data_IF_634988826476
#
_entry.id   IF_634988826476
#
_cell.length_a   1.000
_cell.length_b   1.000
_cell.length_c   1.000
_cell.angle_alpha   90.00
_cell.angle_beta   90.00
_cell.angle_gamma   90.00
#
_symmetry.space_group_name_H-M   'P 1'
#
loop_
_entity.id
_entity.type
_entity.pdbx_description
1 polymer ?
#
# COMPACT_ATOMS: atom_id res chain seq x y z
N UNK A 1 14.67 19.99 12.23
CA UNK A 1 15.20 19.04 13.48
C UNK A 1 13.51 18.79 14.27
N UNK A 2 12.85 19.82 14.66
CA UNK A 2 12.08 19.64 15.33
C UNK A 2 10.66 18.82 14.47
N UNK A 3 10.26 19.16 13.19
CA UNK A 3 9.08 18.24 12.53
C UNK A 3 9.51 16.83 12.02
N UNK A 4 10.91 16.33 12.34
CA UNK A 4 11.31 15.04 12.25
C UNK A 4 10.89 13.75 13.38
N UNK A 5 10.82 14.14 14.94
CA UNK A 5 10.39 13.94 16.00
C UNK A 5 9.12 13.00 15.46
N UNK A 6 7.88 13.81 15.05
CA UNK A 6 7.10 13.00 15.21
C UNK A 6 6.86 12.04 13.85
N UNK A 7 7.35 11.64 12.61
CA UNK A 7 7.87 10.75 11.84
C UNK A 7 8.85 9.63 12.28
N UNK A 8 10.27 9.89 13.42
CA UNK A 8 11.29 9.01 13.48
C UNK A 8 9.56 8.50 14.92
N UNK A 9 8.79 9.38 15.73
CA UNK A 9 7.99 8.16 16.46
C UNK A 9 7.68 7.28 16.36
N UNK A 10 6.43 7.59 15.07
CA UNK A 10 5.50 6.83 13.91
C UNK A 10 6.37 5.81 13.51
N UNK A 11 7.59 5.96 12.85
CA UNK A 11 7.98 4.46 12.20
C UNK A 11 8.64 3.88 13.58
N UNK A 12 9.09 4.18 14.32
CA UNK A 12 9.53 3.56 15.63
C UNK A 12 8.50 2.54 16.05
N UNK A 13 7.44 3.33 16.31
CA UNK A 13 5.92 2.25 17.01
C UNK A 13 5.64 1.42 15.91
N UNK A 14 5.33 1.30 14.84
CA UNK A 14 5.53 0.89 13.63
C UNK A 14 6.30 -0.64 13.29
N UNK A 15 7.84 -0.25 13.33
CA UNK A 15 8.82 -0.85 13.42
C UNK A 15 8.84 -2.12 15.03
N UNK A 16 8.14 -1.76 15.68
CA UNK A 16 7.87 -2.52 17.54
C UNK A 16 6.71 -3.57 16.60
N UNK A 17 5.64 -2.71 15.92
CA UNK A 17 4.70 -3.61 16.15
C UNK A 17 5.53 -4.80 14.94
N UNK A 18 5.66 -4.66 13.79
CA UNK A 18 6.39 -5.59 12.97
C UNK A 18 7.07 -6.17 13.33
N UNK A 19 8.32 -6.33 14.75
CA UNK A 19 8.89 -7.14 15.02
C UNK A 19 8.15 -8.17 16.11
N UNK A 20 7.50 -7.31 16.65
CA UNK A 20 5.91 -8.17 17.54
C UNK A 20 5.03 -9.25 16.89
N UNK A 21 4.81 -8.96 15.46
CA UNK A 21 4.33 -9.53 14.73
C UNK A 21 5.12 -10.33 14.10
N UNK A 22 6.00 -10.46 14.11
CA UNK A 22 7.67 -11.43 13.45
C UNK A 22 7.51 -12.28 14.69
N UNK A 23 7.30 -11.72 15.97
CA UNK A 23 8.19 -12.72 17.28
C UNK A 23 7.06 -13.87 17.43
N UNK A 24 5.49 -13.12 16.96
CA UNK A 24 4.14 -13.78 17.66
C UNK A 24 3.88 -15.25 16.23
N UNK A 25 4.67 -14.73 15.30
CA UNK A 25 4.37 -15.51 13.77
C UNK A 25 3.48 -15.39 12.91
N UNK A 26 2.51 -14.26 13.54
CA UNK A 26 1.10 -13.81 12.75
C UNK A 26 2.06 -13.19 11.24
N UNK A 27 2.53 -12.04 11.08
CA UNK A 27 3.56 -11.82 9.66
C UNK A 27 4.07 -13.06 8.87
N UNK A 28 4.17 -14.48 9.62
CA UNK A 28 4.75 -15.83 9.09
C UNK A 28 3.02 -16.14 8.31
N UNK A 29 1.94 -16.20 9.42
CA UNK A 29 0.63 -16.63 8.95
C UNK A 29 0.37 -15.99 8.07
N UNK A 30 0.00 -14.53 7.75
CA UNK A 30 -0.20 -13.57 6.91
C UNK A 30 0.41 -14.13 5.09
N UNK A 31 1.38 -13.86 5.19
CA UNK A 31 2.34 -14.94 4.36
C UNK A 31 1.70 -16.30 3.73
N UNK A 32 1.46 -17.01 4.31
CA UNK A 32 0.74 -18.73 3.97
C UNK A 32 -0.43 -18.31 2.98
N UNK A 33 -0.70 -17.79 4.40
CA UNK A 33 -2.65 -17.67 4.11
C UNK A 33 -2.54 -17.00 2.46
N UNK A 34 -1.31 -15.44 2.61
CA UNK A 34 -1.70 -14.90 1.15
C UNK A 34 -1.18 -15.65 0.10
N UNK A 35 -0.06 -16.58 0.20
CA UNK A 35 0.38 -17.14 -1.01
C UNK A 35 -0.67 -18.69 -0.90
N UNK A 36 -1.51 -18.86 -0.42
CA UNK A 36 -2.65 -19.92 -0.86
C UNK A 36 -4.08 -19.41 -1.57
N UNK A 37 -3.71 -18.27 -1.07
CA UNK A 37 -5.33 -17.46 -2.12
C UNK A 37 -5.17 -17.46 -3.77
N UNK A 38 -6.03 -17.70 -4.46
CA UNK A 38 -6.26 -17.60 -5.58
C UNK A 38 -5.97 -16.14 -6.26
N UNK A 39 -4.85 -16.60 -7.58
CA UNK A 39 -4.20 -14.95 -7.94
C UNK A 39 -5.58 -14.38 -8.18
N UNK A 40 -7.02 -14.78 -9.06
CA UNK A 40 -7.94 -13.50 -9.53
C UNK A 40 -8.14 -12.48 -7.84
N UNK A 41 -8.83 -13.70 -7.04
CA UNK A 41 -8.76 -13.08 -5.44
C UNK A 41 -7.90 -12.28 -4.98
N UNK A 42 -6.91 -12.16 -4.96
CA UNK A 42 -5.67 -11.18 -4.59
C UNK A 42 -5.63 -9.95 -5.80
N UNK A 43 -5.98 -9.92 -7.04
CA UNK A 43 -5.65 -9.04 -7.58
C UNK A 43 -6.88 -8.14 -7.69
N UNK A 44 -8.10 -9.01 -7.30
CA UNK A 44 -9.34 -8.28 -7.38
C UNK A 44 -9.38 -7.52 -5.89
N UNK A 45 -8.80 -7.96 -5.14
CA UNK A 45 -8.77 -7.44 -3.61
C UNK A 45 -7.31 -5.79 -3.14
N UNK A 46 -6.13 -6.17 -4.30
CA UNK A 46 -5.48 -5.49 -4.67
C UNK A 46 -5.74 -3.76 -4.09
N UNK A 47 -7.17 -3.03 -4.67
CA UNK A 47 -7.30 -2.08 -5.22
C UNK A 47 -8.31 -1.49 -4.02
N UNK A 48 -8.53 -2.79 -2.84
CA UNK A 48 -8.89 -2.55 -1.39
C UNK A 48 -8.03 -2.45 -0.14
N UNK A 49 -7.30 -3.54 -0.39
CA UNK A 49 -6.36 -4.07 0.59
C UNK A 49 -5.12 -3.24 1.01
N UNK A 50 -4.54 -2.43 -0.52
CA UNK A 50 -3.26 -1.68 -0.68
C UNK A 50 -3.78 -0.44 -0.07
N UNK A 51 -4.53 0.13 -0.20
CA UNK A 51 -4.51 1.70 0.52
C UNK A 51 -5.47 1.49 1.90
N UNK A 52 -6.08 0.29 2.21
CA UNK A 52 -6.67 0.46 3.78
C UNK A 52 -5.64 0.05 4.71
N UNK A 53 -4.59 -0.86 4.02
CA UNK A 53 -3.64 -1.39 4.75
C UNK A 53 -2.43 0.18 4.99
N UNK A 54 -2.64 0.97 4.37
CA UNK A 54 -1.13 1.84 4.56
C UNK A 54 -2.22 3.24 5.47
N UNK A 55 -3.42 3.23 5.26
CA UNK A 55 -4.59 4.02 6.37
C UNK A 55 -4.63 3.41 7.52
N UNK A 56 -4.30 2.08 7.53
CA UNK A 56 -3.83 1.79 9.42
C UNK A 56 -2.65 1.78 9.73
N UNK A 57 -1.60 1.10 9.04
CA UNK A 57 -0.31 0.77 9.27
C UNK A 57 1.19 1.36 8.92
N UNK A 58 0.55 2.32 8.09
CA UNK A 58 0.80 3.59 7.55
C UNK A 58 1.95 2.72 6.57
N UNK A 59 3.31 3.06 6.99
CA UNK A 59 4.72 2.95 6.10
C UNK A 59 4.69 1.21 6.58
N UNK A 60 4.19 0.99 7.56
CA UNK A 60 4.29 -0.55 7.85
C UNK A 60 3.96 -1.64 7.17
N UNK A 61 2.98 -0.92 6.36
CA UNK A 61 2.21 -2.15 5.24
C UNK A 61 2.72 -2.46 4.61
N UNK A 62 4.33 -2.17 3.88
CA UNK A 62 5.32 -2.91 3.17
C UNK A 62 5.63 -4.46 3.88
N UNK A 63 6.33 -4.07 4.88
CA UNK A 63 6.91 -5.49 5.57
C UNK A 63 5.54 -6.41 5.62
N UNK A 64 4.80 -6.06 5.99
CA UNK A 64 4.03 -6.77 6.68
C UNK A 64 2.94 -7.83 5.54
N UNK A 65 2.18 -6.65 4.89
CA UNK A 65 1.70 -7.35 3.20
C UNK A 65 2.34 -7.31 2.05
N UNK A 66 3.29 -6.84 1.79
CA UNK A 66 4.34 -6.11 0.22
C UNK A 66 5.21 -7.37 0.58
N UNK A 67 6.10 -8.06 1.26
CA UNK A 67 6.90 -9.15 1.62
C UNK A 67 5.99 -10.36 0.77
N UNK A 68 4.58 -10.78 1.52
CA UNK A 68 3.64 -12.15 1.07
C UNK A 68 3.36 -11.63 0.03
N UNK A 69 3.13 -10.26 -0.71
CA UNK A 69 2.41 -10.40 -1.86
C UNK A 69 3.74 -11.09 -3.38
N UNK A 70 4.77 -10.18 -3.07
CA UNK A 70 5.77 -10.57 -3.99
C UNK A 70 6.46 -11.49 -3.92
N UNK A 71 6.60 -12.83 -3.07
CA UNK A 71 6.20 -13.67 -2.90
C UNK A 71 5.66 -14.40 -3.55
N UNK A 72 4.26 -14.42 -3.50
CA UNK A 72 3.26 -15.15 -4.47
C UNK A 72 3.21 -14.69 -6.01
N UNK A 73 3.78 -13.47 -6.13
CA UNK A 73 3.74 -13.34 -7.09
C UNK A 73 4.88 -13.90 -8.04
N UNK A 74 6.31 -13.84 -7.40
CA UNK A 74 7.37 -14.45 -7.62
C UNK A 74 6.82 -16.24 -7.76
N UNK A 75 6.20 -16.90 -7.30
CA UNK A 75 6.09 -18.06 -7.23
C UNK A 75 5.23 -18.25 -8.38
N UNK A 76 4.23 -17.29 -8.89
CA UNK A 76 3.69 -17.53 -10.28
C UNK A 76 4.51 -17.68 -11.40
N UNK A 77 5.20 -16.87 -11.48
CA UNK A 77 6.27 -16.42 -12.60
C UNK A 77 6.08 -15.43 -12.80
N UNK A 78 5.53 -14.07 -11.95
CA UNK A 78 5.11 -12.68 -12.27
C UNK A 78 6.63 -11.99 -11.89
N UNK A 79 7.24 -10.80 -12.80
CA UNK A 79 8.17 -10.01 -12.53
C UNK A 79 8.09 -9.55 -10.90
N UNK A 80 8.64 -9.66 -9.78
CA UNK A 80 8.46 -9.02 -8.47
C UNK A 80 8.50 -7.61 -8.51
N UNK A 81 9.80 -7.47 -8.77
CA UNK A 81 10.21 -5.77 -9.34
C UNK A 81 9.01 -4.79 -9.54
N UNK A 82 8.38 -5.29 -10.81
CA UNK A 82 7.21 -4.89 -11.81
C UNK A 82 5.75 -4.79 -11.07
N UNK A 83 5.81 -5.82 -10.18
CA UNK A 83 4.64 -6.06 -9.95
C UNK A 83 4.62 -5.39 -8.18
N UNK A 84 5.99 -5.16 -7.74
CA UNK A 84 6.12 -3.89 -6.55
C UNK A 84 5.93 -2.79 -6.63
N UNK A 85 6.36 -2.38 -7.90
CA UNK A 85 6.29 -1.05 -8.04
C UNK A 85 4.99 -0.62 -8.76
N UNK A 86 4.07 -1.44 -9.30
CA UNK A 86 2.59 -1.21 -9.68
C UNK A 86 1.80 -0.73 -8.27
N UNK A 87 1.94 -1.73 -7.06
CA UNK A 87 2.17 -1.86 -6.08
C UNK A 87 1.88 -0.80 -5.24
N UNK A 88 2.89 -0.26 -5.39
CA UNK A 88 3.74 1.00 -4.63
C UNK A 88 3.20 2.31 -5.04
N UNK A 89 2.43 2.21 -6.33
CA UNK A 89 1.72 3.16 -6.72
C UNK A 89 0.56 3.44 -6.42
N UNK A 90 -0.27 2.40 -5.89
CA UNK A 90 -1.59 2.43 -5.16
C UNK A 90 -0.96 2.44 -3.71
N UNK A 91 -0.61 2.32 -3.09
CA UNK A 91 0.44 2.33 -1.81
C UNK A 91 0.36 3.62 -0.95
N UNK A 92 -0.08 5.18 -1.94
CA UNK A 92 -0.07 6.39 -1.35
C UNK A 92 -1.43 6.73 -0.88
N UNK A 93 -2.71 6.09 -1.62
CA UNK A 93 -3.39 6.34 -1.77
C UNK A 93 -4.57 6.32 -0.16
N UNK A 94 -3.94 5.46 0.42
CA UNK A 94 -4.25 5.39 2.20
C UNK A 94 -4.23 6.34 3.30
N UNK A 95 -3.10 7.00 2.30
CA UNK A 95 -2.85 8.14 3.21
C UNK A 95 -4.22 9.55 2.94
N UNK A 96 -4.56 9.32 1.84
CA UNK A 96 -6.29 10.32 2.10
C UNK A 96 -7.03 9.69 3.03
N UNK A 97 -7.07 8.34 3.41
CA UNK A 97 -8.53 7.46 3.77
C UNK A 97 -8.15 7.81 5.02
N UNK A 98 -9.60 8.26 5.89
CA UNK A 98 -10.10 8.93 7.37
C UNK A 98 -9.26 8.01 8.58
N UNK A 99 -8.81 6.49 8.35
CA UNK A 99 -8.37 5.98 9.82
C UNK A 99 -6.61 7.01 9.89
N UNK A 100 -6.23 7.50 8.95
CA UNK A 100 -5.29 7.74 9.29
C UNK A 100 -5.13 9.44 9.01
N UNK A 101 -5.58 9.77 7.65
CA UNK A 101 -5.77 11.09 7.15
C UNK A 101 -4.62 12.32 7.63
N UNK A 102 -4.10 11.87 7.86
CA UNK A 102 -3.09 13.28 8.29
C UNK A 102 -2.55 13.58 7.40
N UNK A 103 -1.77 13.29 6.40
CA UNK A 103 -1.13 14.01 4.89
C UNK A 103 -2.94 14.63 4.36
N UNK A 104 -3.76 14.04 4.48
CA UNK A 104 -5.10 14.89 3.72
C UNK A 104 -5.52 15.97 4.60
N UNK A 105 -5.50 15.81 5.91
CA UNK A 105 -6.26 17.07 6.80
C UNK A 105 -5.07 18.10 6.94
N UNK A 106 -3.94 17.69 6.33
CA UNK A 106 -2.91 18.97 6.03
C UNK A 106 -2.62 19.45 4.87
N UNK A 107 -2.82 18.76 3.92
CA UNK A 107 -3.41 19.05 2.57
C UNK A 107 -4.50 20.14 2.62
N UNK A 108 -5.78 19.95 3.09
CA UNK A 108 -6.99 20.64 3.01
C UNK A 108 -6.83 21.84 4.05
N UNK A 109 -6.09 22.15 5.01
CA UNK A 109 -5.75 23.22 5.95
C UNK A 109 -4.97 23.94 4.96
N UNK A 110 -3.97 23.45 4.38
CA UNK A 110 -2.61 24.30 3.34
C UNK A 110 -3.31 24.88 2.57
N UNK A 111 -4.22 24.11 1.76
CA UNK A 111 -5.09 24.53 0.65
C UNK A 111 -6.74 25.78 1.13
N UNK A 112 -6.66 25.78 2.14
CA UNK A 112 -8.14 26.52 3.08
C UNK A 112 -9.06 25.73 2.51
N UNK A 113 -9.36 24.77 2.31
CA UNK A 113 -11.22 24.28 2.17
C UNK A 113 -11.70 24.00 2.98
N UNK A 114 -12.94 25.05 3.29
CA UNK A 114 -13.95 25.21 4.25
C UNK A 114 -14.61 23.90 4.51
N UNK A 115 -14.88 23.61 3.07
CA UNK A 115 -16.20 22.07 2.92
C UNK A 115 -15.40 20.67 3.97
N UNK A 116 -16.43 20.30 3.92
CA UNK A 116 -16.16 18.66 4.89
C UNK A 116 -14.58 18.22 4.22
N UNK A 117 -14.12 17.44 4.72
CA UNK A 117 -12.97 16.10 4.56
C UNK A 117 -13.37 15.63 3.10
N UNK A 118 -14.82 14.83 3.28
CA UNK A 118 -15.53 14.09 2.68
C UNK A 118 -15.59 14.07 1.19
N UNK A 119 -15.93 16.08 1.17
CA UNK A 119 -16.24 16.70 -0.32
C UNK A 119 -14.63 16.88 -1.08
N UNK A 120 -13.32 16.62 -0.24
CA UNK A 120 -12.21 16.23 -1.06
C UNK A 120 -11.96 15.08 -1.48
N UNK A 121 -12.03 14.52 -0.68
CA UNK A 121 -12.45 12.62 -0.71
C UNK A 121 -13.23 12.08 -1.65
N UNK A 122 -14.19 13.00 -2.39
CA UNK A 122 -15.22 12.74 -3.59
C UNK A 122 -14.27 13.40 -4.86
N UNK A 123 -13.56 14.74 -4.54
CA UNK A 123 -12.81 15.07 -5.79
C UNK A 123 -11.11 14.31 -6.23
N UNK A 124 -10.84 13.41 -5.28
CA UNK A 124 -10.21 12.42 -5.34
C UNK A 124 -10.24 11.01 -5.69
N UNK A 125 -11.57 10.66 -5.87
CA UNK A 125 -11.67 9.73 -6.00
C UNK A 125 -11.39 9.36 -8.18
N UNK A 126 -11.64 10.25 -8.64
CA UNK A 126 -11.34 10.23 -9.77
C UNK A 126 -9.54 9.96 -10.63
N UNK A 127 -8.57 10.63 -9.74
CA UNK A 127 -7.21 10.49 -10.12
C UNK A 127 -7.09 9.01 -9.26
N UNK A 128 -7.49 8.80 -8.33
CA UNK A 128 -7.39 7.39 -7.51
C UNK A 128 -7.39 6.25 -8.07
N UNK A 129 -8.86 6.47 -8.79
CA UNK A 129 -9.44 5.36 -9.76
C UNK A 129 -8.17 4.71 -11.00
N UNK A 130 -7.65 6.09 -11.35
CA UNK A 130 -6.82 6.01 -12.51
C UNK A 130 -5.41 5.52 -12.26
N UNK A 131 -4.80 5.81 -10.97
CA UNK A 131 -3.71 5.36 -10.33
C UNK A 131 -3.92 3.64 -9.84
N UNK A 132 -5.17 3.54 -9.67
CA UNK A 132 -5.12 2.00 -9.36
C UNK A 132 -5.47 1.23 -10.42
N UNK A 133 -6.01 1.63 -11.62
CA UNK A 133 -6.34 0.82 -12.78
C UNK A 133 -4.79 0.79 -13.31
N UNK A 134 -3.87 2.36 -13.38
CA UNK A 134 -2.37 1.93 -13.79
C UNK A 134 -1.72 0.70 -12.83
N UNK A 135 -1.49 0.96 -11.61
CA UNK A 135 -0.99 -0.46 -10.92
C UNK A 135 -1.55 -1.41 -10.94
N UNK A 136 -3.01 -1.82 -10.77
CA UNK A 136 -3.16 -2.99 -11.73
C UNK A 136 -2.74 -3.62 -12.64
N UNK A 137 -2.73 -2.92 -13.54
CA UNK A 137 -2.33 -2.85 -15.07
C UNK A 137 -0.57 -3.39 -14.59
N UNK A 138 -0.12 -3.05 -14.43
CA UNK A 138 1.35 -3.35 -14.44
C UNK A 138 1.93 -4.48 -13.45
N UNK A 139 0.42 -4.95 -12.38
CA UNK A 139 1.17 -6.30 -11.81
C UNK A 139 0.19 -7.18 -12.94
N UNK A 140 -0.62 -6.74 -13.64
CA UNK A 140 -0.87 -7.98 -14.98
C UNK A 140 -0.35 -8.28 -15.86
N UNK A 141 0.62 -7.31 -16.20
CA UNK A 141 1.19 -7.22 -17.23
C UNK A 141 2.69 -7.47 -16.95
N UNK A 142 3.45 -7.55 -15.57
CA UNK A 142 4.65 -7.46 -15.23
C UNK A 142 5.24 -8.58 -15.66
N UNK A 143 5.36 -9.80 -16.51
CA UNK A 143 6.04 -10.52 -16.69
C UNK A 143 6.29 -9.81 -18.28
N UNK A 144 5.33 -9.19 -19.02
CA UNK A 144 5.49 -8.53 -20.45
C UNK A 144 6.12 -7.23 -20.41
N UNK A 145 6.56 -6.19 -19.14
CA UNK A 145 6.76 -5.24 -18.59
C UNK A 145 8.01 -5.63 -17.90
N UNK A 146 8.83 -6.86 -17.63
CA UNK A 146 10.00 -7.28 -17.26
C UNK A 146 11.22 -6.86 -18.25
N UNK A 147 10.72 -6.66 -19.29
CA UNK A 147 12.35 -5.74 -20.15
C UNK A 147 12.72 -4.33 -19.23
N UNK A 148 11.50 -3.56 -18.47
CA UNK A 148 11.97 -2.52 -17.84
C UNK A 148 12.84 -2.81 -16.44
N UNK A 149 13.32 -3.63 -16.21
CA UNK A 149 13.88 -3.97 -15.27
C UNK A 149 15.42 -4.15 -15.69
N UNK A 150 15.59 -4.39 -17.00
CA UNK A 150 16.72 -4.80 -17.38
C UNK A 150 17.77 -6.17 -16.99
N UNK A 151 17.19 -6.80 -16.43
CA UNK A 151 17.27 -8.37 -15.48
C UNK A 151 16.46 -9.15 -16.24
#
# INVERSE_FOLDING_TARGET
VHQLLPLIGTLTCVGVLVQIMTLTGVRGLIAITTVTLPLVAVILTLPLVLPASEAVLMWGAAPVLGVPLVLLFNTIGFNPIVALAGMSIIWPLGDALPPTAIIGRLAKETVGMKEPYSNMLKYCVIPALIIIAVGILMVIYSKKLSFLTML
#
